data_IF_548195253047
#
_entry.id   IF_548195253047
#
_cell.length_a   1.000
_cell.length_b   1.000
_cell.length_c   1.000
_cell.angle_alpha   90.00
_cell.angle_beta   90.00
_cell.angle_gamma   90.00
#
_symmetry.space_group_name_H-M   'P 1'
#
loop_
_entity.id
_entity.type
_entity.pdbx_description
1 polymer ?
#
# COMPACT_ATOMS: atom_id res chain seq x y z
N UNK A 1 31.80 2.03 -13.16
CA UNK A 1 32.29 2.23 -12.29
C UNK A 1 31.89 1.26 -10.50
N UNK A 2 32.84 0.25 -10.80
CA UNK A 2 32.51 -0.66 -9.64
C UNK A 2 32.59 0.06 -7.93
N UNK A 3 31.52 -0.18 -7.30
CA UNK A 3 32.05 0.51 -6.39
C UNK A 3 32.33 -1.26 -4.92
N UNK A 4 33.68 -0.74 -4.25
CA UNK A 4 33.96 -1.66 -3.12
C UNK A 4 33.52 -1.75 -2.06
N UNK A 5 33.07 -2.70 -1.29
CA UNK A 5 32.61 -2.41 -0.12
C UNK A 5 33.68 -2.15 0.72
N UNK A 6 33.39 -1.07 2.11
CA UNK A 6 34.18 -0.94 2.88
C UNK A 6 34.93 -1.79 3.57
N UNK A 7 36.19 -2.10 3.05
CA UNK A 7 36.85 -2.82 3.86
C UNK A 7 37.02 -3.32 5.16
N UNK A 8 36.55 -4.09 6.14
CA UNK A 8 36.78 -4.15 7.36
C UNK A 8 38.33 -4.77 8.03
N UNK A 9 38.80 -3.53 8.11
CA UNK A 9 40.29 -3.39 8.59
C UNK A 9 40.27 -3.94 9.74
N UNK A 10 40.59 -5.27 9.70
CA UNK A 10 41.09 -6.37 11.24
C UNK A 10 42.19 -6.00 11.70
N UNK A 11 42.76 -5.05 12.20
CA UNK A 11 43.99 -4.30 13.19
C UNK A 11 44.54 -5.66 13.96
N UNK A 12 45.45 -6.68 13.44
CA UNK A 12 46.43 -7.52 13.78
C UNK A 12 47.36 -6.73 14.56
N UNK A 13 47.77 -6.65 15.88
CA UNK A 13 49.05 -6.76 16.29
C UNK A 13 49.72 -7.88 16.67
N UNK A 14 50.81 -7.98 16.52
CA UNK A 14 51.74 -9.00 16.76
C UNK A 14 52.39 -8.67 18.33
N UNK A 15 52.09 -9.35 18.91
CA UNK A 15 52.80 -9.35 20.76
C UNK A 15 53.86 -9.90 20.10
N UNK A 16 55.31 -9.67 21.25
CA UNK A 16 56.57 -10.18 21.04
C UNK A 16 56.46 -11.42 21.74
N UNK A 17 57.40 -12.21 21.22
CA UNK A 17 57.16 -13.57 21.92
C UNK A 17 57.96 -13.55 22.91
N UNK A 18 57.36 -14.14 24.16
CA UNK A 18 58.12 -14.91 25.29
C UNK A 18 58.99 -15.90 24.76
N UNK A 19 59.98 -16.19 25.02
CA UNK A 19 60.53 -17.85 24.87
C UNK A 19 60.54 -18.41 26.20
N UNK A 20 59.77 -19.84 25.84
CA UNK A 20 59.61 -20.34 27.27
C UNK A 20 61.03 -21.14 27.32
N UNK A 21 61.72 -21.23 28.53
CA UNK A 21 62.91 -22.14 28.54
C UNK A 21 63.38 -23.88 28.22
N UNK A 22 61.99 -24.02 27.92
CA UNK A 22 61.63 -25.32 27.61
C UNK A 22 61.19 -25.35 26.18
N UNK A 23 61.41 -25.03 25.43
CA UNK A 23 61.11 -25.58 24.17
C UNK A 23 61.13 -24.47 23.07
N UNK A 24 61.97 -24.78 22.11
CA UNK A 24 62.79 -24.03 21.05
C UNK A 24 61.62 -23.58 19.79
N UNK A 25 59.89 -23.61 20.11
CA UNK A 25 59.42 -23.16 19.63
C UNK A 25 58.56 -21.52 19.85
N UNK A 26 59.29 -20.98 18.72
CA UNK A 26 58.16 -19.54 19.13
C UNK A 26 56.83 -19.56 18.74
N UNK A 27 56.12 -19.70 19.55
CA UNK A 27 54.67 -19.13 19.51
C UNK A 27 54.19 -18.08 19.21
N UNK A 28 54.20 -17.38 17.83
CA UNK A 28 53.20 -16.24 17.36
C UNK A 28 51.72 -16.33 17.77
N UNK A 29 51.50 -15.20 19.07
CA UNK A 29 49.91 -15.71 19.24
C UNK A 29 49.18 -14.60 18.94
N UNK A 30 48.60 -14.04 18.07
CA UNK A 30 47.52 -13.14 16.93
C UNK A 30 46.63 -13.12 18.09
N UNK A 31 46.90 -11.90 18.66
CA UNK A 31 45.83 -10.81 19.41
C UNK A 31 45.23 -10.19 18.32
N UNK A 32 43.66 -10.74 18.24
CA UNK A 32 42.89 -9.29 17.26
C UNK A 32 42.43 -8.48 18.39
N UNK A 33 43.19 -7.74 18.19
CA UNK A 33 42.15 -6.11 19.21
C UNK A 33 40.78 -5.93 18.41
N UNK A 34 39.73 -6.10 18.86
CA UNK A 34 38.63 -5.85 18.02
C UNK A 34 38.29 -4.49 18.73
N UNK A 35 38.04 -3.93 17.62
CA UNK A 35 37.96 -1.96 18.60
C UNK A 35 36.95 -2.10 19.68
N UNK A 36 37.17 -1.80 20.61
CA UNK A 36 36.89 -1.64 22.26
C UNK A 36 36.07 -0.22 21.78
N UNK A 37 34.47 -0.43 21.85
CA UNK A 37 33.63 1.08 22.00
C UNK A 37 32.99 0.70 20.45
N UNK A 38 33.06 -0.19 19.34
CA UNK A 38 31.51 0.53 18.24
C UNK A 38 29.83 0.43 18.66
N UNK A 39 29.59 2.12 18.58
CA UNK A 39 28.63 1.29 19.38
C UNK A 39 27.44 1.14 18.09
N UNK A 40 26.52 0.18 18.30
CA UNK A 40 25.74 -0.75 16.95
C UNK A 40 23.92 -0.43 17.82
N UNK A 41 23.40 0.34 16.78
CA UNK A 41 22.12 0.12 17.17
C UNK A 41 21.24 -0.31 15.83
N UNK A 42 20.91 -0.93 16.24
CA UNK A 42 20.06 -2.12 15.29
C UNK A 42 18.42 -2.23 15.35
N UNK A 43 17.69 -1.77 14.38
CA UNK A 43 16.38 -2.31 13.94
C UNK A 43 16.19 -4.08 14.05
N UNK A 44 15.48 -4.18 15.25
CA UNK A 44 15.27 -5.74 15.85
C UNK A 44 13.98 -6.61 15.34
N UNK A 45 12.82 -5.85 15.53
CA UNK A 45 11.54 -6.03 15.59
C UNK A 45 10.32 -5.06 14.65
N UNK A 46 9.62 -5.80 14.13
CA UNK A 46 8.34 -4.75 14.12
C UNK A 46 7.34 -5.65 14.14
N UNK A 47 6.11 -4.50 14.71
CA UNK A 47 4.45 -5.11 14.70
C UNK A 47 3.73 -3.84 14.19
N UNK A 48 2.47 -4.35 14.13
CA UNK A 48 2.35 -5.68 14.18
C UNK A 48 2.59 -6.40 13.01
N UNK A 49 2.52 -7.94 13.36
CA UNK A 49 2.77 -8.71 12.52
C UNK A 49 1.67 -8.43 10.59
N UNK A 50 2.02 -8.70 9.51
CA UNK A 50 1.29 -8.25 8.34
C UNK A 50 1.01 -10.29 7.81
N UNK A 51 -0.17 -9.71 7.08
CA UNK A 51 -0.91 -10.69 6.47
C UNK A 51 -1.47 -10.60 5.14
N UNK A 52 -1.27 -11.86 4.38
CA UNK A 52 -1.78 -11.90 2.96
C UNK A 52 -3.40 -10.97 2.47
N UNK A 53 -3.37 -10.95 1.72
CA UNK A 53 -4.79 -9.79 1.06
C UNK A 53 -5.78 -10.73 0.63
N UNK A 54 -5.16 -11.87 0.50
CA UNK A 54 -6.51 -13.07 -0.03
C UNK A 54 -6.99 -13.72 1.69
N UNK A 55 -6.91 -13.42 2.14
CA UNK A 55 -7.21 -14.25 3.59
C UNK A 55 -8.47 -13.45 4.32
N UNK A 56 -9.35 -14.42 3.84
CA UNK A 56 -11.00 -14.28 4.31
C UNK A 56 -11.67 -13.68 5.27
N UNK A 57 -11.10 -14.55 6.32
CA UNK A 57 -11.25 -14.63 7.55
C UNK A 57 -10.28 -13.98 8.85
N UNK A 58 -10.25 -13.98 9.64
CA UNK A 58 -9.52 -13.43 10.98
C UNK A 58 -8.75 -14.65 11.82
N UNK A 59 -9.42 -15.96 11.63
CA UNK A 59 -8.65 -16.81 11.89
C UNK A 59 -7.72 -18.09 10.93
N UNK A 60 -7.75 -17.39 9.24
CA UNK A 60 -7.57 -18.37 8.30
C UNK A 60 -6.30 -17.31 7.90
N UNK A 61 -5.86 -16.28 8.69
CA UNK A 61 -4.95 -15.13 8.13
C UNK A 61 -3.55 -15.63 7.89
N UNK A 62 -2.88 -16.18 6.39
CA UNK A 62 -1.38 -16.26 6.15
C UNK A 62 -0.52 -14.81 6.72
N UNK A 63 0.65 -15.17 7.58
CA UNK A 63 1.10 -14.20 8.32
C UNK A 63 2.44 -14.36 6.82
N UNK A 64 2.44 -12.87 6.64
CA UNK A 64 4.01 -12.54 5.34
C UNK A 64 5.21 -12.91 5.94
N UNK A 65 5.86 -14.11 5.53
CA UNK A 65 7.51 -14.21 6.19
C UNK A 65 7.88 -12.81 6.16
N UNK A 66 8.40 -12.85 7.42
CA UNK A 66 9.61 -11.70 7.26
C UNK A 66 8.58 -10.34 7.45
N UNK A 67 7.68 -10.54 7.92
CA UNK A 67 6.95 -9.09 8.08
C UNK A 67 7.35 -8.52 9.54
N UNK A 68 7.45 -9.03 10.26
CA UNK A 68 7.98 -8.57 11.56
C UNK A 68 9.64 -8.59 11.57
N UNK A 69 10.30 -8.84 10.56
CA UNK A 69 12.04 -8.30 10.53
C UNK A 69 12.27 -6.91 9.87
N UNK A 70 13.15 -6.18 10.50
CA UNK A 70 13.49 -4.89 10.13
C UNK A 70 14.40 -5.25 8.97
N UNK A 71 14.66 -4.79 7.77
CA UNK A 71 15.68 -5.00 6.67
C UNK A 71 16.33 -3.31 6.57
N UNK A 72 17.43 -3.12 6.03
CA UNK A 72 18.04 -2.02 5.98
C UNK A 72 17.58 -0.78 4.84
N UNK A 73 17.58 0.18 5.03
CA UNK A 73 17.11 1.06 4.32
C UNK A 73 18.08 0.74 2.93
N UNK A 74 17.63 0.70 1.33
CA UNK A 74 16.42 1.60 1.40
C UNK A 74 15.04 0.95 1.35
N UNK A 75 14.71 -0.42 2.32
CA UNK A 75 13.60 -0.71 2.28
C UNK A 75 12.38 -0.38 2.73
N UNK A 76 11.39 0.01 1.57
CA UNK A 76 10.16 0.11 2.86
C UNK A 76 9.29 -0.47 3.38
N UNK A 77 9.21 -0.86 4.89
CA UNK A 77 8.34 -1.62 5.27
C UNK A 77 7.02 -0.90 5.53
N UNK A 78 6.52 -2.54 5.12
CA UNK A 78 4.60 -1.08 4.90
C UNK A 78 4.04 -1.21 6.57
N UNK A 79 3.47 -0.49 6.52
CA UNK A 79 2.13 0.27 7.28
C UNK A 79 1.27 -0.54 7.56
N UNK A 80 0.70 -1.01 9.20
CA UNK A 80 -0.69 -1.22 8.79
C UNK A 80 -1.93 -0.17 9.26
N UNK A 81 -3.13 0.24 8.33
CA UNK A 81 -4.03 0.74 8.31
C UNK A 81 -5.16 0.37 9.27
N UNK A 82 -5.22 1.45 10.67
CA UNK A 82 -5.89 0.28 12.02
C UNK A 82 -7.19 1.14 12.00
N UNK A 83 -8.25 0.58 11.55
CA UNK A 83 -9.82 0.74 11.89
C UNK A 83 -9.78 2.11 11.36
N UNK A 84 -9.99 1.86 9.97
CA UNK A 84 -9.45 3.45 8.96
C UNK A 84 -10.85 4.20 8.77
N UNK A 85 -11.97 4.03 9.60
CA UNK A 85 -13.41 4.56 9.67
C UNK A 85 -12.88 5.63 11.18
N UNK A 86 -12.54 5.27 12.44
CA UNK A 86 -12.53 5.44 13.62
C UNK A 86 -11.31 6.04 14.01
N UNK A 87 -9.89 5.61 13.64
CA UNK A 87 -8.33 6.07 14.00
C UNK A 87 -7.60 6.95 12.95
N UNK A 88 -7.83 6.58 11.94
CA UNK A 88 -7.87 6.98 10.92
C UNK A 88 -6.19 7.52 10.74
N UNK A 89 -5.20 6.11 11.01
CA UNK A 89 -4.36 6.39 10.91
C UNK A 89 -3.51 4.93 10.52
N UNK A 90 -2.36 4.83 10.01
CA UNK A 90 -1.42 4.07 9.86
C UNK A 90 -0.31 3.77 10.45
N UNK A 91 -0.17 2.49 11.10
CA UNK A 91 0.47 2.43 11.69
C UNK A 91 2.33 1.06 11.98
N UNK A 92 3.03 1.90 12.43
CA UNK A 92 4.33 0.24 12.71
C UNK A 92 4.52 0.34 14.25
N UNK A 93 4.85 -0.55 14.96
CA UNK A 93 5.89 -0.37 15.94
C UNK A 93 7.38 -0.88 15.75
N UNK A 94 8.35 -0.35 16.09
CA UNK A 94 10.08 -0.75 15.77
C UNK A 94 10.39 -0.68 17.26
N UNK A 95 11.35 -2.21 17.28
CA UNK A 95 12.01 -2.36 18.69
C UNK A 95 13.35 -2.14 18.21
N UNK A 96 14.24 -1.72 18.62
CA UNK A 96 15.60 -1.47 18.65
C UNK A 96 16.42 -1.99 19.57
N UNK A 97 17.58 -2.51 19.51
CA UNK A 97 18.90 -2.97 20.30
C UNK A 97 20.20 -1.81 20.28
N UNK A 98 20.42 -1.22 21.42
CA UNK A 98 21.43 -0.72 21.51
C UNK A 98 22.61 -1.18 22.27
N UNK A 99 24.02 -0.96 21.63
CA UNK A 99 24.95 -2.17 21.99
C UNK A 99 26.24 -1.98 21.80
N UNK A 100 27.38 -1.89 22.61
CA UNK A 100 28.70 -1.37 22.32
C UNK A 100 29.42 -2.72 21.94
N UNK A 101 30.78 -3.33 21.04
CA UNK A 101 31.38 -3.98 21.11
C UNK A 101 32.45 -4.36 22.39
N UNK A 102 32.12 -5.66 23.13
CA UNK A 102 33.06 -5.57 24.44
C UNK A 102 32.50 -5.00 25.37
N UNK A 103 31.49 -4.43 25.62
CA UNK A 103 30.71 -4.20 26.72
C UNK A 103 29.08 -4.78 26.82
N UNK A 104 28.50 -5.24 28.18
CA UNK A 104 27.58 -5.80 28.57
C UNK A 104 26.51 -4.76 28.07
N UNK A 105 25.09 -5.75 27.73
CA UNK A 105 24.30 -5.48 27.02
C UNK A 105 23.94 -3.89 27.63
N UNK A 106 23.58 -3.38 29.11
CA UNK A 106 22.92 -2.85 29.89
C UNK A 106 23.49 -1.42 29.81
N UNK A 107 25.00 -1.55 28.76
CA UNK A 107 25.81 -0.52 29.18
C UNK A 107 25.18 0.91 29.03
N UNK A 108 24.17 1.03 27.76
CA UNK A 108 23.76 2.04 27.50
C UNK A 108 22.40 2.67 28.31
N UNK A 109 21.84 1.02 29.23
CA UNK A 109 20.69 1.97 30.06
C UNK A 109 20.57 2.85 30.84
N UNK A 110 19.09 3.42 30.58
CA UNK A 110 19.22 5.28 31.13
C UNK A 110 19.55 6.04 30.60
N UNK A 111 20.41 6.14 29.28
CA UNK A 111 20.56 7.00 27.98
C UNK A 111 19.06 7.30 27.79
N UNK A 112 18.93 8.17 27.23
CA UNK A 112 17.63 8.88 26.18
C UNK A 112 18.43 8.54 24.59
N UNK A 113 17.37 8.07 23.91
CA UNK A 113 17.31 7.71 22.58
C UNK A 113 16.18 9.20 21.70
N UNK A 114 16.59 9.60 20.94
CA UNK A 114 16.07 10.43 20.34
C UNK A 114 15.97 10.24 18.96
N UNK A 115 14.32 10.18 18.19
CA UNK A 115 13.91 9.56 17.50
C UNK A 115 13.32 10.67 16.69
N UNK A 116 13.49 10.36 15.31
CA UNK A 116 13.14 11.72 14.15
C UNK A 116 12.70 10.93 12.87
N UNK A 117 11.24 11.62 12.47
CA UNK A 117 10.86 11.14 11.29
C UNK A 117 11.34 11.89 9.98
N UNK A 118 11.51 11.90 9.33
CA UNK A 118 11.58 12.68 7.59
C UNK A 118 10.59 11.94 7.13
N UNK A 119 10.20 12.77 6.07
CA UNK A 119 9.22 12.48 4.49
C UNK A 119 9.71 11.94 3.61
N UNK A 120 9.42 10.28 2.74
CA UNK A 120 10.07 10.15 2.06
C UNK A 120 8.93 9.94 0.31
N UNK A 121 8.19 10.57 0.62
CA UNK A 121 7.17 10.45 -0.28
C UNK A 121 7.32 11.93 -1.69
N UNK A 122 7.59 11.28 -2.54
CA UNK A 122 7.81 12.48 -3.82
C UNK A 122 6.54 12.70 -4.71
N UNK A 123 6.36 13.04 -4.82
CA UNK A 123 5.00 13.50 -6.09
C UNK A 123 5.60 13.38 -7.55
N UNK A 124 4.85 12.32 -8.19
CA UNK A 124 5.01 12.71 -9.43
C UNK A 124 5.08 13.87 -10.12
N UNK A 125 6.14 14.54 -11.23
CA UNK A 125 6.02 15.54 -12.17
C UNK A 125 6.30 15.62 -13.09
N UNK A 126 5.32 16.11 -14.06
CA UNK A 126 5.57 16.43 -15.61
C UNK A 126 6.87 15.88 -16.11
N UNK A 127 7.27 15.10 -17.51
CA UNK A 127 8.27 15.09 -17.91
C UNK A 127 8.95 17.06 -17.87
N UNK A 128 10.01 17.13 -17.62
CA UNK A 128 10.53 18.63 -17.74
C UNK A 128 10.36 19.38 -16.36
N UNK A 129 9.74 19.02 -15.40
CA UNK A 129 9.22 20.20 -13.92
C UNK A 129 10.28 19.68 -13.18
N UNK A 130 10.78 20.35 -12.39
CA UNK A 130 12.16 20.05 -11.48
C UNK A 130 11.19 19.25 -10.24
N UNK A 131 11.99 17.92 -9.96
CA UNK A 131 11.76 17.07 -9.12
C UNK A 131 11.33 17.77 -7.65
N UNK A 132 10.08 17.36 -7.29
CA UNK A 132 9.86 17.87 -6.04
C UNK A 132 10.21 17.38 -4.82
N UNK A 133 10.13 18.16 -3.75
CA UNK A 133 10.71 17.97 -2.37
C UNK A 133 9.66 16.85 -1.71
N UNK A 134 10.19 16.06 -0.68
CA UNK A 134 9.63 14.76 -0.13
C UNK A 134 8.83 15.79 1.07
N UNK A 135 7.67 14.75 1.16
CA UNK A 135 6.46 15.19 1.80
C UNK A 135 5.76 14.24 2.50
N UNK A 136 4.94 14.83 3.84
CA UNK A 136 3.94 13.96 3.92
C UNK A 136 2.62 14.14 3.89
N UNK A 137 2.39 12.84 3.08
CA UNK A 137 0.77 12.77 2.48
C UNK A 137 -0.53 12.86 3.46
N UNK A 138 -1.84 13.54 3.49
CA UNK A 138 -2.58 13.48 3.63
C UNK A 138 -2.88 14.51 5.03
N UNK A 139 -3.78 14.79 5.85
CA UNK A 139 -3.79 15.85 6.59
C UNK A 139 -3.64 15.45 8.22
N UNK A 140 -2.99 15.04 8.90
CA UNK A 140 -2.77 14.63 9.84
C UNK A 140 -3.76 15.24 11.30
N UNK A 141 -4.34 16.12 10.90
CA UNK A 141 -5.53 16.84 12.08
C UNK A 141 -6.72 15.86 12.08
N UNK A 142 -6.64 14.67 10.71
CA UNK A 142 -8.36 13.94 10.30
C UNK A 142 -8.01 12.96 11.27
N UNK A 143 -6.61 12.63 12.13
CA UNK A 143 -6.68 11.33 12.87
C UNK A 143 -7.52 11.42 13.95
N UNK A 144 -7.92 10.05 14.51
CA UNK A 144 -8.53 10.62 16.12
C UNK A 144 -7.55 11.26 17.36
N UNK A 145 -8.45 12.07 18.38
CA UNK A 145 -7.23 12.80 18.99
C UNK A 145 -6.32 11.87 19.77
N UNK A 146 -6.92 10.53 20.10
CA UNK A 146 -5.67 10.04 20.93
C UNK A 146 -4.26 9.78 20.12
N UNK A 147 -4.69 9.77 18.46
CA UNK A 147 -4.03 8.91 17.48
C UNK A 147 -2.75 10.51 17.18
N UNK A 148 -2.98 11.38 17.30
CA UNK A 148 -2.57 12.64 16.92
C UNK A 148 -1.05 13.16 16.79
N UNK A 149 -0.19 11.81 17.61
CA UNK A 149 1.32 12.07 17.47
C UNK A 149 1.56 11.43 16.05
N UNK A 150 2.72 11.46 15.58
CA UNK A 150 3.49 10.43 14.72
C UNK A 150 4.56 9.76 15.75
N UNK A 151 4.34 10.02 16.61
CA UNK A 151 5.43 9.16 17.44
C UNK A 151 4.38 9.19 19.06
N UNK A 152 4.59 7.72 19.76
CA UNK A 152 3.55 7.11 20.84
C UNK A 152 4.18 6.12 21.37
N UNK A 153 3.80 5.88 22.50
CA UNK A 153 3.88 4.57 22.97
C UNK A 153 3.71 3.33 22.69
N UNK A 154 4.35 2.59 21.86
CA UNK A 154 4.20 1.32 21.31
C UNK A 154 3.28 -0.07 22.41
N UNK A 155 2.44 -0.35 22.28
CA UNK A 155 1.34 -1.21 22.11
C UNK A 155 1.95 -3.19 22.36
N UNK A 156 2.54 -2.99 21.40
CA UNK A 156 3.38 -4.21 21.33
C UNK A 156 4.56 -4.73 22.18
N UNK A 157 5.34 -3.69 21.88
CA UNK A 157 6.74 -3.47 22.59
C UNK A 157 6.44 -2.53 23.91
N UNK A 158 7.52 -2.92 24.84
CA UNK A 158 8.15 -2.08 25.86
C UNK A 158 8.43 -1.16 25.76
N UNK A 159 7.94 0.05 25.94
CA UNK A 159 8.94 1.28 25.93
C UNK A 159 9.23 2.10 27.84
N UNK A 160 10.14 2.61 27.63
CA UNK A 160 9.86 3.75 29.04
C UNK A 160 10.76 5.01 28.66
N UNK A 161 10.60 5.86 29.32
CA UNK A 161 11.13 7.01 29.28
C UNK A 161 10.39 8.28 28.20
N UNK A 162 9.12 7.24 27.68
CA UNK A 162 8.64 7.97 26.17
C UNK A 162 8.21 9.77 26.68
N UNK A 163 8.64 10.85 25.97
CA UNK A 163 8.61 11.59 25.74
C UNK A 163 8.32 12.77 24.13
N UNK A 164 7.28 12.84 24.06
CA UNK A 164 6.49 13.46 22.73
C UNK A 164 7.14 15.01 22.97
N UNK A 165 8.27 14.99 21.67
CA UNK A 165 9.09 16.52 22.17
C UNK A 165 7.89 17.36 20.63
N UNK A 166 7.87 16.94 19.59
CA UNK A 166 7.19 18.00 18.33
C UNK A 166 6.42 16.59 17.26
N UNK A 167 5.51 16.54 16.13
CA UNK A 167 4.99 15.81 15.08
C UNK A 167 6.25 14.92 14.79
N UNK A 168 7.68 15.51 14.46
CA UNK A 168 8.57 14.85 13.82
C UNK A 168 9.50 14.44 15.15
N UNK A 169 9.44 14.32 16.42
CA UNK A 169 10.51 13.94 17.60
C UNK A 169 9.48 13.31 18.49
N UNK A 170 10.04 12.41 19.05
CA UNK A 170 10.62 12.00 20.16
C UNK A 170 11.52 11.30 20.76
N UNK A 171 11.12 11.18 22.35
CA UNK A 171 12.36 10.60 23.28
C UNK A 171 11.91 9.41 23.48
N UNK A 172 12.65 8.35 23.92
CA UNK A 172 12.40 6.92 25.07
C UNK A 172 13.72 7.07 25.29
N UNK A 173 13.58 5.62 26.72
CA UNK A 173 15.04 5.69 27.36
C UNK A 173 15.24 4.05 27.05
N UNK A 174 16.63 4.04 27.04
CA UNK A 174 17.38 2.85 27.20
C UNK A 174 16.76 1.80 28.13
N UNK A 175 16.38 0.44 28.28
CA UNK A 175 16.00 -0.06 29.44
C UNK A 175 17.30 -0.79 30.17
N UNK A 176 17.34 -1.49 31.01
CA UNK A 176 17.98 -2.50 31.53
C UNK A 176 18.46 -3.58 30.96
N UNK A 177 17.65 -3.90 29.94
CA UNK A 177 18.03 -5.05 28.67
C UNK A 177 18.85 -4.28 27.41
N UNK A 178 18.90 -3.12 27.57
CA UNK A 178 19.63 -2.43 25.60
C UNK A 178 18.86 -2.19 25.11
N UNK A 179 17.52 -2.11 25.40
CA UNK A 179 16.61 -2.14 24.25
C UNK A 179 15.91 -0.99 24.34
N UNK A 180 14.77 -0.66 23.69
CA UNK A 180 13.90 0.35 24.01
C UNK A 180 13.01 0.64 22.04
N UNK A 181 11.39 0.95 22.30
CA UNK A 181 10.81 0.84 21.20
C UNK A 181 9.83 1.68 21.23
N UNK A 182 8.98 2.52 19.67
CA UNK A 182 8.55 3.24 19.38
C UNK A 182 7.14 2.83 18.41
N UNK A 183 6.15 3.60 18.50
CA UNK A 183 4.72 3.27 17.84
C UNK A 183 4.88 4.84 17.15
N UNK A 184 4.74 4.41 15.24
CA UNK A 184 4.91 5.33 14.73
C UNK A 184 3.84 5.26 13.82
N UNK A 185 3.44 6.44 13.79
CA UNK A 185 1.91 6.70 13.13
C UNK A 185 2.10 7.61 11.88
N UNK A 186 1.43 7.42 10.61
CA UNK A 186 1.38 7.80 9.25
C UNK A 186 -0.07 8.58 9.00
N UNK A 187 -0.08 9.09 8.24
CA UNK A 187 -1.98 9.36 7.45
C UNK A 187 -2.15 8.10 6.81
N UNK A 188 -3.77 7.45 6.86
CA UNK A 188 -3.52 6.08 6.02
C UNK A 188 -3.71 6.67 4.50
N UNK A 189 -2.95 7.41 4.02
CA UNK A 189 -2.76 7.87 2.75
C UNK A 189 -2.14 6.91 1.71
N UNK A 190 -2.42 6.28 0.65
CA UNK A 190 -1.36 5.26 0.20
C UNK A 190 0.17 6.18 -0.29
N UNK A 191 0.91 5.77 -0.10
CA UNK A 191 2.24 5.36 -0.11
C UNK A 191 2.60 6.84 0.17
N UNK A 192 2.18 7.27 1.51
CA UNK A 192 3.10 8.18 2.45
C UNK A 192 3.84 6.99 3.10
N UNK A 193 5.00 7.96 3.20
CA UNK A 193 6.55 7.03 3.56
C UNK A 193 7.11 8.27 4.14
N UNK A 194 7.42 7.43 4.90
CA UNK A 194 8.45 7.99 5.97
C UNK A 194 10.07 7.06 6.68
N UNK A 195 11.14 8.09 6.76
CA UNK A 195 12.35 7.42 7.42
C UNK A 195 12.14 7.67 8.99
N UNK A 196 13.18 6.99 9.37
CA UNK A 196 13.01 6.70 10.90
C UNK A 196 14.60 6.91 10.82
N UNK A 197 14.65 7.80 12.46
CA UNK A 197 16.28 7.60 12.37
C UNK A 197 16.38 7.61 13.77
N UNK A 198 17.65 7.44 14.56
CA UNK A 198 17.84 7.92 15.88
C UNK A 198 18.88 7.98 16.47
N UNK A 199 19.11 9.06 17.43
CA UNK A 199 20.15 9.52 18.15
C UNK A 199 20.41 9.16 18.99
N UNK A 200 21.24 8.52 19.94
CA UNK A 200 21.60 7.89 21.08
C UNK A 200 22.79 9.35 22.16
N UNK A 201 21.73 9.65 23.16
CA UNK A 201 22.68 10.56 24.41
C UNK A 201 24.01 10.39 24.21
N UNK A 202 24.99 11.24 23.79
CA UNK A 202 26.10 11.32 23.73
C UNK A 202 26.88 11.38 22.51
N UNK A 203 26.31 10.88 21.92
CA UNK A 203 26.33 10.78 20.32
C UNK A 203 26.36 11.92 19.29
N UNK A 204 27.28 12.16 18.38
CA UNK A 204 27.13 13.83 17.68
C UNK A 204 26.03 12.95 16.31
N UNK A 205 26.03 12.10 15.79
CA UNK A 205 25.19 12.09 14.84
C UNK A 205 23.50 10.65 14.76
N UNK A 206 22.89 11.38 14.01
CA UNK A 206 21.63 10.17 14.27
C UNK A 206 21.66 9.21 13.00
N UNK A 207 21.46 7.45 13.03
CA UNK A 207 21.41 6.66 12.60
C UNK A 207 20.07 6.37 11.86
N UNK A 208 19.92 6.10 10.44
CA UNK A 208 19.13 5.81 9.71
C UNK A 208 18.85 4.42 10.10
N UNK A 209 17.27 4.33 10.67
CA UNK A 209 16.90 2.71 10.81
C UNK A 209 16.46 1.95 9.38
N UNK A 210 14.91 2.76 9.29
CA UNK A 210 13.94 2.03 8.51
C UNK A 210 13.64 3.28 7.70
N UNK A 211 12.85 2.99 6.58
CA UNK A 211 11.90 3.53 5.52
C UNK A 211 10.47 2.88 5.87
N UNK A 212 9.12 3.38 5.96
CA UNK A 212 8.17 3.22 6.26
C UNK A 212 7.61 3.54 4.97
N UNK A 213 6.18 2.82 4.97
CA UNK A 213 5.55 2.92 3.96
C UNK A 213 3.85 2.64 4.21
N UNK A 214 2.89 3.46 3.97
CA UNK A 214 1.46 3.36 3.93
C UNK A 214 1.04 2.73 2.63
N UNK A 215 0.49 0.96 3.09
CA UNK A 215 -0.04 0.59 1.60
C UNK A 215 -0.81 1.21 1.05
N UNK A 216 -0.76 1.07 -0.20
CA UNK A 216 -2.17 1.60 -1.25
C UNK A 216 -3.06 0.47 -0.88
N UNK A 217 -4.83 0.24 -0.84
CA UNK A 217 -5.34 -0.24 -1.08
C UNK A 217 -6.14 -0.10 -1.98
N UNK A 218 -6.17 -1.01 -3.23
CA UNK A 218 -7.55 -0.74 -4.51
C UNK A 218 -8.20 -2.08 -4.15
N UNK A 219 -9.75 -1.58 -4.18
CA UNK A 219 -10.77 -2.98 -3.90
C UNK A 219 -11.78 -2.55 -5.86
N UNK A 220 -11.35 -4.16 -6.50
CA UNK A 220 -12.01 -4.37 -7.35
C UNK A 220 -13.27 -4.88 -7.79
N UNK A 221 -14.24 -4.91 -7.79
CA UNK A 221 -15.58 -4.88 -7.77
C UNK A 221 -15.87 -5.91 -8.77
N UNK A 222 -16.16 -6.93 -9.51
CA UNK A 222 -17.14 -7.57 -10.44
C UNK A 222 -18.23 -7.60 -10.14
N UNK A 223 -18.98 -6.92 -11.05
CA UNK A 223 -20.36 -6.49 -10.88
C UNK A 223 -21.03 -7.79 -11.04
N UNK A 224 -22.73 -7.83 -10.85
CA UNK A 224 -23.21 -9.03 -10.85
C UNK A 224 -22.23 -10.08 -9.70
N UNK A 225 -23.04 -11.67 -10.31
CA UNK A 225 -22.45 -12.46 -10.09
C UNK A 225 -23.85 -13.97 -9.38
N UNK A 226 -23.53 -14.97 -9.26
CA UNK A 226 -24.78 -16.22 -8.51
C UNK A 226 -25.30 -16.41 -9.30
N UNK A 227 -26.85 -16.91 -8.71
CA UNK A 227 -27.72 -17.87 -9.82
C UNK A 227 -28.97 -17.17 -9.11
N UNK A 228 -29.29 -15.84 -8.33
CA UNK A 228 -29.72 -15.17 -7.62
C UNK A 228 -29.90 -13.93 -7.13
N UNK A 229 -30.68 -12.72 -7.40
CA UNK A 229 -30.71 -11.77 -7.39
C UNK A 229 -30.97 -10.96 -5.38
N UNK A 230 -29.76 -9.98 -5.01
CA UNK A 230 -29.85 -9.62 -4.18
C UNK A 230 -30.26 -8.79 -4.00
N UNK A 231 -30.89 -8.08 -2.48
CA UNK A 231 -31.46 -5.98 -2.67
C UNK A 231 -30.54 -5.26 -2.90
N UNK A 232 -31.04 -4.64 -3.67
CA UNK A 232 -30.06 -4.22 -4.89
C UNK A 232 -28.74 -3.99 -5.58
N UNK A 233 -29.11 -5.69 -5.63
CA UNK A 233 -27.83 -6.50 -6.79
C UNK A 233 -28.62 -7.04 -7.94
N UNK A 234 -28.65 -7.14 -9.31
CA UNK A 234 -28.81 -8.15 -10.11
C UNK A 234 -27.83 -9.47 -10.41
N UNK A 235 -28.08 -10.32 -10.06
CA UNK A 235 -27.31 -11.30 -10.38
C UNK A 235 -26.97 -11.24 -12.01
N UNK A 236 -27.37 -10.65 -12.66
CA UNK A 236 -26.60 -10.39 -14.08
C UNK A 236 -27.59 -9.31 -14.60
N UNK A 237 -27.28 -8.46 -15.43
CA UNK A 237 -28.25 -7.90 -16.13
C UNK A 237 -28.40 -7.88 -17.91
N UNK A 238 -27.01 -7.95 -18.46
CA UNK A 238 -26.89 -8.19 -19.95
C UNK A 238 -25.91 -9.62 -20.18
N UNK A 239 -26.47 -9.64 -21.90
CA UNK A 239 -26.27 -10.86 -22.37
C UNK A 239 -25.45 -10.25 -23.62
N UNK A 240 -24.35 -10.52 -23.71
CA UNK A 240 -23.49 -10.51 -25.50
C UNK A 240 -24.68 -11.10 -26.54
N UNK A 241 -24.47 -10.21 -27.43
CA UNK A 241 -24.78 -10.55 -28.85
C UNK A 241 -24.83 -11.81 -29.34
N UNK A 242 -24.17 -12.53 -29.69
CA UNK A 242 -23.91 -13.72 -30.43
C UNK A 242 -23.43 -14.68 -29.76
N UNK A 243 -22.42 -14.56 -28.81
CA UNK A 243 -21.52 -15.30 -27.92
C UNK A 243 -22.35 -15.96 -27.15
N UNK A 244 -23.54 -15.48 -26.79
CA UNK A 244 -24.66 -15.02 -25.27
C UNK A 244 -23.10 -15.56 -23.58
N UNK A 245 -22.14 -14.88 -23.91
CA UNK A 245 -21.78 -14.49 -22.64
C UNK A 245 -22.12 -13.76 -21.66
N UNK A 246 -22.50 -14.37 -20.89
CA UNK A 246 -23.23 -13.53 -19.40
C UNK A 246 -22.58 -11.83 -19.11
N UNK A 247 -22.67 -10.97 -18.53
CA UNK A 247 -22.25 -9.62 -17.76
C UNK A 247 -21.22 -10.30 -16.85
N UNK A 248 -21.99 -10.94 -15.67
CA UNK A 248 -21.41 -11.03 -14.59
C UNK A 248 -19.84 -12.49 -14.81
N UNK A 249 -20.14 -13.37 -16.27
CA UNK A 249 -18.56 -13.19 -16.54
C UNK A 249 -17.57 -12.95 -16.56
N UNK A 250 -17.98 -12.03 -17.70
CA UNK A 250 -17.28 -10.79 -18.19
C UNK A 250 -16.62 -10.05 -17.49
N UNK A 251 -17.38 -9.43 -15.87
CA UNK A 251 -17.21 -8.32 -15.13
C UNK A 251 -16.44 -9.63 -14.29
N UNK A 252 -15.68 -10.79 -14.19
CA UNK A 252 -15.19 -11.57 -13.38
C UNK A 252 -14.06 -11.80 -13.58
N UNK A 253 -14.10 -12.13 -15.50
CA UNK A 253 -12.47 -12.00 -16.25
C UNK A 253 -12.17 -11.32 -16.00
N UNK A 254 -12.45 -9.60 -16.19
CA UNK A 254 -11.73 -8.28 -16.24
C UNK A 254 -12.03 -7.79 -14.69
N UNK A 255 -12.36 -8.53 -13.61
CA UNK A 255 -11.70 -8.38 -12.34
C UNK A 255 -10.86 -9.15 -11.82
N UNK A 256 -10.35 -10.06 -12.30
CA UNK A 256 -9.42 -11.03 -11.90
C UNK A 256 -8.08 -10.46 -12.65
N UNK A 257 -8.01 -10.11 -13.84
CA UNK A 257 -7.27 -9.33 -14.87
C UNK A 257 -6.58 -8.50 -14.31
N UNK A 258 -7.25 -7.53 -14.36
CA UNK A 258 -7.08 -6.08 -13.37
C UNK A 258 -6.15 -6.25 -12.42
N UNK A 259 -7.07 -6.93 -11.58
CA UNK A 259 -6.20 -7.24 -9.79
C UNK A 259 -4.44 -8.20 -10.28
N UNK A 260 -4.76 -8.77 -11.55
CA UNK A 260 -3.27 -9.88 -11.76
C UNK A 260 -2.49 -8.64 -12.58
N UNK A 261 -3.21 -7.42 -13.16
CA UNK A 261 -1.72 -6.70 -13.37
C UNK A 261 -1.65 -5.68 -12.49
N UNK A 262 -2.58 -5.20 -11.49
CA UNK A 262 -1.59 -4.64 -10.34
C UNK A 262 -0.73 -5.71 -9.63
N UNK A 263 -1.37 -6.86 -9.52
CA UNK A 263 -0.20 -7.31 -8.65
C UNK A 263 1.45 -7.25 -9.74
N UNK A 264 1.30 -7.46 -10.91
CA UNK A 264 2.78 -7.74 -11.37
C UNK A 264 2.89 -5.96 -11.69
N UNK A 265 2.19 -5.01 -11.55
CA UNK A 265 2.71 -3.70 -11.52
C UNK A 265 3.50 -3.27 -10.06
N UNK A 266 3.00 -3.62 -8.83
CA UNK A 266 3.40 -4.01 -7.62
C UNK A 266 4.69 -4.77 -7.25
N UNK A 267 4.68 -5.68 -7.70
CA UNK A 267 6.62 -6.16 -7.99
C UNK A 267 7.19 -5.80 -8.81
N UNK A 268 6.97 -4.84 -9.94
CA UNK A 268 7.92 -4.46 -11.40
C UNK A 268 8.22 -3.25 -10.89
N UNK A 269 7.86 -1.99 -9.66
CA UNK A 269 7.81 -0.95 -9.25
C UNK A 269 7.72 -0.81 -7.79
N UNK A 270 8.29 -2.09 -7.21
CA UNK A 270 8.39 -2.19 -5.80
C UNK A 270 7.40 -1.47 -4.40
N UNK A 271 6.30 -1.21 -5.11
CA UNK A 271 4.88 -0.91 -4.82
C UNK A 271 5.08 -1.50 -3.16
N UNK A 272 4.46 -0.83 -2.13
CA UNK A 272 3.16 -1.31 -1.06
C UNK A 272 1.48 -1.02 -1.59
N UNK A 273 1.44 -1.91 -2.43
CA UNK A 273 0.40 -2.04 -3.26
C UNK A 273 -0.82 -3.42 -2.59
N UNK A 274 -2.01 -3.22 -2.16
CA UNK A 274 -2.32 -4.79 -1.88
C UNK A 274 -4.43 -4.54 -2.89
N UNK A 275 -4.55 -5.49 -3.07
CA UNK A 275 -5.47 -5.44 -3.86
C UNK A 275 -6.77 -6.49 -3.44
N UNK A 276 -8.10 -5.95 -3.52
CA UNK A 276 -8.94 -7.39 -2.94
C UNK A 276 -10.11 -6.64 -3.69
N UNK A 277 -10.63 -8.14 -3.91
CA UNK A 277 -12.05 -8.56 -4.86
C UNK A 277 -13.28 -8.20 -3.76
N UNK A 278 -14.36 -7.57 -4.56
CA UNK A 278 -15.64 -7.48 -3.73
C UNK A 278 -16.20 -9.03 -4.01
N UNK A 279 -15.73 -9.98 -5.07
CA UNK A 279 -16.51 -11.44 -5.17
C UNK A 279 -15.01 -12.01 -6.27
N UNK A 280 -14.17 -13.34 -5.39
CA UNK A 280 -13.67 -13.88 -6.26
C UNK A 280 -13.94 -15.09 -6.92
N UNK A 281 -15.14 -15.25 -7.15
CA UNK A 281 -15.75 -16.31 -7.75
C UNK A 281 -17.53 -15.29 -8.48
N UNK A 282 -17.90 -16.45 -8.74
CA UNK A 282 -19.81 -16.31 -9.00
C UNK A 282 -20.47 -16.36 -7.80
N UNK A 283 -20.72 -15.00 -7.47
CA UNK A 283 -21.54 -15.16 -5.89
C UNK A 283 -21.80 -13.25 -6.37
N UNK A 284 -23.21 -13.91 -5.81
CA UNK A 284 -24.04 -12.02 -5.99
C UNK A 284 -23.73 -11.44 -4.35
N UNK A 285 -22.98 -10.12 -4.70
CA UNK A 285 -23.45 -9.37 -3.18
C UNK A 285 -24.28 -8.05 -3.82
N UNK A 286 -25.04 -7.53 -2.86
CA UNK A 286 -25.47 -6.43 -2.45
C UNK A 286 -24.67 -5.28 -3.16
N UNK A 287 -25.38 -3.79 -3.42
CA UNK A 287 -24.36 -3.19 -3.26
C UNK A 287 -23.56 -2.41 -2.03
N UNK A 288 -24.57 -2.72 -1.39
CA UNK A 288 -24.33 -2.16 0.27
C UNK A 288 -23.02 -3.06 0.46
N UNK A 289 -22.55 -4.29 0.51
CA UNK A 289 -21.82 -5.32 0.90
C UNK A 289 -20.64 -5.57 0.30
N UNK A 290 -20.85 -4.40 -1.37
CA UNK A 290 -19.68 -4.38 -2.13
C UNK A 290 -18.82 -3.15 -1.98
N UNK A 291 -19.69 -1.91 -0.96
CA UNK A 291 -18.94 -1.23 -1.00
C UNK A 291 -18.15 -1.01 0.23
N UNK A 292 -19.15 -2.11 1.75
CA UNK A 292 -17.89 -2.42 3.00
C UNK A 292 -17.33 -2.99 2.52
N UNK A 293 -16.50 -3.69 1.79
CA UNK A 293 -15.36 -4.08 1.32
C UNK A 293 -13.89 -3.45 1.19
N UNK A 294 -14.66 -2.15 0.58
CA UNK A 294 -13.87 -1.08 0.05
C UNK A 294 -13.81 -0.28 1.93
N UNK A 295 -14.71 -0.13 2.71
CA UNK A 295 -14.95 0.77 3.55
C UNK A 295 -13.92 -0.18 4.79
N UNK A 296 -14.14 -1.25 4.85
CA UNK A 296 -13.58 -2.01 6.15
C UNK A 296 -11.91 -2.75 5.58
N UNK A 297 -11.48 -2.34 4.39
CA UNK A 297 -10.56 -2.99 3.93
C UNK A 297 -9.47 -1.56 4.38
N UNK A 298 -10.03 -0.66 4.27
CA UNK A 298 -9.45 0.76 4.37
C UNK A 298 -8.53 1.58 2.99
N UNK A 299 -9.47 1.25 1.83
CA UNK A 299 -9.12 1.39 0.47
C UNK A 299 -9.17 2.40 0.21
N UNK A 300 -8.31 3.31 -0.55
CA UNK A 300 -8.00 4.30 -1.15
C UNK A 300 -9.34 4.49 -2.31
N UNK A 301 -9.46 3.15 -3.21
CA UNK A 301 -10.13 3.44 -4.46
C UNK A 301 -10.91 2.15 -4.62
N UNK A 302 -12.02 2.33 -4.85
CA UNK A 302 -13.01 1.31 -5.11
C UNK A 302 -13.73 1.28 -6.58
N UNK A 303 -12.99 0.25 -7.44
CA UNK A 303 -13.84 0.41 -8.97
C UNK A 303 -14.55 -0.80 -9.42
N UNK A 304 -15.86 -0.35 -9.68
CA UNK A 304 -16.55 -1.30 -10.07
C UNK A 304 -16.45 -1.65 -11.23
N UNK A 305 -16.76 -2.70 -11.93
CA UNK A 305 -16.50 -2.88 -13.65
C UNK A 305 -17.92 -4.08 -14.25
N UNK A 306 -18.35 -3.40 -15.17
CA UNK A 306 -19.44 -3.55 -15.45
C UNK A 306 -19.49 -3.67 -17.22
N UNK A 307 -20.73 -4.23 -17.71
CA UNK A 307 -20.97 -4.37 -19.07
C UNK A 307 -22.32 -3.99 -19.61
N UNK A 308 -22.43 -2.68 -20.66
CA UNK A 308 -23.98 -2.20 -21.03
C UNK A 308 -24.58 -3.27 -21.39
N UNK A 309 -25.94 -3.07 -21.58
CA UNK A 309 -26.57 -3.32 -22.54
C UNK A 309 -27.83 -3.04 -22.93
N UNK A 310 -28.36 -2.50 -23.84
CA UNK A 310 -29.27 -1.64 -24.63
C UNK A 310 -30.54 -2.07 -25.23
N UNK A 311 -29.92 -1.61 -26.58
CA UNK A 311 -30.97 -2.02 -28.31
C UNK A 311 -30.08 -3.08 -29.14
N UNK A 312 -28.55 -3.10 -28.86
CA UNK A 312 -28.34 -3.82 -29.86
C UNK A 312 -27.14 -3.11 -30.65
N UNK A 313 -27.26 -2.08 -30.86
CA UNK A 313 -26.65 -1.16 -31.81
C UNK A 313 -26.11 -0.01 -30.75
N UNK A 314 -26.15 0.43 -29.31
CA UNK A 314 -25.44 1.14 -28.89
C UNK A 314 -23.92 1.10 -28.52
N UNK A 315 -23.17 1.67 -28.60
CA UNK A 315 -21.72 1.47 -28.02
C UNK A 315 -20.99 2.55 -27.32
N UNK A 316 -19.87 2.53 -26.33
CA UNK A 316 -18.85 2.96 -26.11
C UNK A 316 -18.91 3.28 -24.54
N UNK A 317 -17.60 2.94 -24.16
CA UNK A 317 -17.50 3.40 -22.85
C UNK A 317 -17.79 4.57 -21.52
N UNK A 318 -18.51 4.14 -20.67
CA UNK A 318 -18.65 4.73 -19.50
C UNK A 318 -18.54 5.00 -18.23
N UNK A 319 -18.38 5.77 -17.72
CA UNK A 319 -17.99 5.56 -16.28
C UNK A 319 -18.89 6.24 -15.10
N UNK A 320 -19.76 5.71 -13.98
CA UNK A 320 -20.48 6.15 -13.34
C UNK A 320 -19.76 6.94 -11.93
N UNK A 321 -20.15 7.99 -11.44
CA UNK A 321 -19.79 8.48 -10.56
C UNK A 321 -21.40 8.63 -9.51
N UNK A 322 -21.31 8.95 -8.25
CA UNK A 322 -22.69 9.21 -7.10
C UNK A 322 -22.41 10.57 -7.83
N UNK A 323 -24.13 11.44 -7.93
CA UNK A 323 -24.45 11.98 -7.87
C UNK A 323 -24.19 13.45 -6.92
N UNK A 324 -23.50 14.45 -7.66
CA UNK A 324 -23.10 15.76 -7.31
C UNK A 324 -24.13 15.87 -5.99
N UNK A 325 -25.35 16.01 -5.75
CA UNK A 325 -26.05 16.55 -4.54
C UNK A 325 -25.91 15.56 -3.18
N UNK A 326 -25.35 14.48 -3.56
CA UNK A 326 -25.16 13.30 -2.70
C UNK A 326 -24.15 12.66 -2.05
N UNK A 327 -23.04 13.59 -2.96
CA UNK A 327 -21.17 12.77 -3.15
C UNK A 327 -20.37 13.74 -2.45
N UNK A 328 -19.90 13.40 -1.29
CA UNK A 328 -19.14 14.33 -0.47
C UNK A 328 -17.75 14.45 -1.28
N UNK A 329 -17.12 13.91 -2.04
CA UNK A 329 -15.71 13.87 -2.30
C UNK A 329 -16.30 13.96 -4.46
N UNK A 330 -17.31 14.37 -4.82
CA UNK A 330 -16.85 14.65 -6.50
C UNK A 330 -16.39 14.89 -7.15
N UNK A 331 -15.52 15.72 -7.12
CA UNK A 331 -14.45 15.94 -7.90
C UNK A 331 -13.45 15.14 -7.72
N UNK A 332 -13.15 14.54 -6.78
CA UNK A 332 -12.45 13.59 -6.79
C UNK A 332 -12.60 12.22 -7.60
N UNK A 333 -13.85 11.69 -7.30
CA UNK A 333 -14.26 10.57 -7.97
C UNK A 333 -14.37 10.95 -9.12
N UNK A 334 -14.72 11.96 -9.67
CA UNK A 334 -14.83 12.72 -11.12
C UNK A 334 -13.59 12.61 -11.88
N UNK A 335 -12.40 13.01 -11.33
CA UNK A 335 -11.25 12.84 -11.89
C UNK A 335 -10.71 11.55 -11.69
N UNK A 336 -11.23 10.10 -10.87
CA UNK A 336 -10.90 8.95 -10.98
C UNK A 336 -11.36 8.13 -11.94
N UNK A 337 -12.03 9.11 -12.34
CA UNK A 337 -13.73 8.26 -13.29
C UNK A 337 -13.16 8.45 -14.47
N UNK A 338 -12.94 9.92 -14.90
CA UNK A 338 -12.06 10.19 -16.24
C UNK A 338 -10.80 9.51 -16.13
N UNK A 339 -10.02 9.53 -15.81
CA UNK A 339 -8.65 8.03 -15.39
C UNK A 339 -9.15 7.14 -16.20
N UNK A 340 -10.01 6.84 -15.10
CA UNK A 340 -9.93 5.31 -15.74
C UNK A 340 -11.06 4.79 -17.05
N UNK A 341 -12.19 5.82 -17.08
CA UNK A 341 -12.54 5.87 -18.91
C UNK A 341 -11.59 5.97 -19.79
N UNK A 342 -10.60 6.72 -19.60
CA UNK A 342 -9.76 7.55 -20.53
C UNK A 342 -8.97 6.01 -21.08
N UNK A 343 -8.76 5.81 -19.77
CA UNK A 343 -7.57 4.02 -19.87
C UNK A 343 -7.78 3.10 -20.56
N UNK A 344 -9.84 2.78 -20.47
CA UNK A 344 -10.28 2.01 -21.20
C UNK A 344 -10.68 1.79 -22.73
N UNK A 345 -11.09 3.30 -22.45
CA UNK A 345 -11.47 4.05 -23.86
C UNK A 345 -10.24 3.81 -24.76
N UNK A 346 -9.55 4.40 -24.62
CA UNK A 346 -8.20 4.27 -25.41
C UNK A 346 -7.60 2.96 -25.71
N UNK A 347 -7.42 2.44 -24.50
CA UNK A 347 -7.33 0.45 -24.89
C UNK A 347 -7.88 -0.11 -26.27
N UNK A 348 -9.32 -0.16 -25.94
CA UNK A 348 -10.73 -0.66 -27.24
C UNK A 348 -10.05 0.18 -27.94
N UNK A 349 -9.92 1.39 -28.49
CA UNK A 349 -9.78 2.21 -29.58
C UNK A 349 -8.27 1.94 -30.24
N UNK A 350 -7.24 1.04 -29.51
CA UNK A 350 -6.20 0.86 -30.31
C UNK A 350 -6.81 -0.78 -31.12
N UNK A 351 -7.62 -1.40 -30.50
CA UNK A 351 -8.33 -2.84 -31.15
C UNK A 351 -9.36 -2.14 -32.21
N UNK A 352 -9.99 -1.27 -31.84
CA UNK A 352 -11.16 -1.23 -32.20
C UNK A 352 -11.56 0.83 -32.84
N UNK A 353 -11.15 0.91 -34.10
CA UNK A 353 -11.46 2.34 -34.36
C UNK A 353 -13.01 2.97 -34.84
N UNK A 354 -13.80 1.95 -34.37
CA UNK A 354 -15.33 2.47 -33.97
C UNK A 354 -15.66 2.74 -32.39
N UNK A 355 -14.70 2.25 -31.32
CA UNK A 355 -14.68 3.00 -30.71
C UNK A 355 -15.36 4.31 -29.92
N UNK A 356 -16.40 4.52 -28.51
CA UNK A 356 -16.66 5.34 -28.36
C UNK A 356 -16.61 5.85 -26.97
N UNK A 357 -16.29 6.99 -26.45
CA UNK A 357 -15.52 7.68 -25.60
C UNK A 357 -17.32 8.24 -25.53
N UNK A 358 -18.28 7.76 -23.94
CA UNK A 358 -19.36 8.80 -23.73
C UNK A 358 -18.86 9.21 -22.42
N UNK A 359 -17.73 9.38 -22.10
CA UNK A 359 -17.26 9.97 -21.03
C UNK A 359 -18.22 9.61 -19.46
N UNK A 360 -17.78 10.68 -18.11
CA UNK A 360 -18.33 10.25 -16.92
C UNK A 360 -19.86 10.37 -16.81
N UNK A 361 -20.68 10.04 -16.16
CA UNK A 361 -22.18 10.33 -15.77
C UNK A 361 -22.14 10.18 -14.30
N UNK A 362 -23.36 10.79 -13.73
CA UNK A 362 -23.86 10.93 -12.17
C UNK A 362 -25.13 11.32 -12.32
N UNK A 363 -25.86 10.77 -13.22
CA UNK A 363 -27.30 10.97 -12.90
C UNK A 363 -28.16 9.42 -11.90
N UNK A 364 -26.90 8.48 -12.19
CA UNK A 364 -27.60 7.08 -11.69
C UNK A 364 -27.08 7.11 -9.47
N UNK A 365 -27.94 6.90 -8.81
CA UNK A 365 -27.91 6.60 -7.36
C UNK A 365 -27.59 5.10 -7.42
N UNK A 366 -26.03 4.54 -7.08
CA UNK A 366 -25.75 3.41 -7.36
C UNK A 366 -25.70 2.77 -5.63
N UNK A 367 -25.94 1.95 -5.20
CA UNK A 367 -25.39 1.26 -3.61
C UNK A 367 -24.23 1.26 -3.90
N UNK A 368 -23.55 0.46 -4.29
CA UNK A 368 -21.90 0.34 -4.55
C UNK A 368 -21.41 2.13 -4.46
N UNK A 369 -21.73 2.98 -4.80
CA UNK A 369 -20.96 4.23 -4.72
C UNK A 369 -21.02 5.14 -3.81
N UNK A 370 -22.27 4.43 -3.00
CA UNK A 370 -22.94 5.45 -1.80
C UNK A 370 -22.27 5.58 -0.58
N UNK A 371 -21.79 7.26 -0.41
CA UNK A 371 -20.98 7.81 0.75
C UNK A 371 -20.85 6.96 2.13
N UNK A 372 -22.48 6.75 2.43
CA UNK A 372 -22.88 6.21 3.70
C UNK A 372 -22.37 4.43 3.50
N UNK A 373 -21.98 3.49 2.39
CA UNK A 373 -21.51 2.43 2.83
C UNK A 373 -20.36 2.53 2.68
N UNK A 374 -19.81 3.07 1.93
CA UNK A 374 -18.06 3.74 1.83
C UNK A 374 -17.73 4.12 2.65
N UNK A 375 -17.89 4.55 3.78
CA UNK A 375 -17.87 5.64 5.21
C UNK A 375 -17.47 6.85 4.43
N UNK A 376 -17.73 7.04 3.75
CA UNK A 376 -17.43 8.74 3.41
C UNK A 376 -18.52 9.83 4.20
N UNK A 377 -17.81 10.76 4.48
CA UNK A 377 -18.44 12.05 5.13
C UNK A 377 -17.90 13.19 4.90
N UNK A 378 -18.29 14.38 4.70
CA UNK A 378 -17.68 15.60 4.51
C UNK A 378 -16.55 15.48 5.09
N UNK A 379 -16.19 15.39 6.50
CA UNK A 379 -14.52 15.81 7.42
C UNK A 379 -13.71 14.29 7.06
N UNK A 380 -14.24 13.54 5.99
CA UNK A 380 -13.72 12.22 6.11
C UNK A 380 -14.03 11.23 4.89
N UNK A 381 -13.26 11.36 3.89
CA UNK A 381 -13.55 10.93 3.05
C UNK A 381 -12.82 9.82 2.16
N UNK A 382 -12.13 9.31 2.55
CA UNK A 382 -10.79 8.48 2.21
C UNK A 382 -10.73 7.36 0.72
N UNK A 383 -12.19 6.83 0.74
CA UNK A 383 -12.56 5.76 -0.43
C UNK A 383 -12.80 6.45 -1.70
N UNK A 384 -12.26 6.67 -2.73
CA UNK A 384 -13.28 6.95 -3.89
C UNK A 384 -13.92 6.08 -4.86
N UNK A 385 -14.77 6.23 -5.39
CA UNK A 385 -15.77 5.23 -5.80
C UNK A 385 -15.82 5.95 -7.31
N UNK A 386 -15.41 4.28 -8.18
CA UNK A 386 -16.05 5.02 -9.51
C UNK A 386 -16.77 3.48 -10.36
N UNK A 387 -17.62 3.34 -11.18
CA UNK A 387 -18.14 2.33 -11.68
C UNK A 387 -17.92 2.17 -13.26
N UNK A 388 -16.75 1.78 -13.74
CA UNK A 388 -16.46 1.36 -15.12
C UNK A 388 -17.72 0.78 -16.00
N UNK A 389 -18.34 1.25 -16.66
CA UNK A 389 -18.97 0.43 -17.71
C UNK A 389 -18.07 0.49 -19.33
N UNK A 390 -17.62 -0.80 -19.40
CA UNK A 390 -16.19 -1.05 -20.46
C UNK A 390 -16.90 -0.92 -21.61
N UNK A 391 -18.28 -1.57 -21.88
CA UNK A 391 -18.78 -1.13 -23.30
C UNK A 391 -20.26 -1.61 -23.50
N UNK A 392 -21.05 -1.58 -24.44
CA UNK A 392 -22.39 -2.63 -24.63
C UNK A 392 -21.97 -3.63 -25.19
N UNK A 393 -21.99 -4.63 -24.63
CA UNK A 393 -22.20 -6.41 -24.87
C UNK A 393 -22.87 -7.29 -25.66
N UNK A 394 -24.26 -6.16 -25.66
CA UNK A 394 -25.38 -6.33 -26.63
C UNK A 394 -25.12 -6.15 -28.10
N UNK A 395 -24.14 -5.26 -28.32
CA UNK A 395 -23.61 -5.03 -29.66
C UNK A 395 -22.92 -5.91 -30.61
N UNK A 396 -23.46 -6.23 -31.50
CA UNK A 396 -22.30 -7.49 -32.42
C UNK A 396 -21.16 -7.02 -32.46
N UNK A 397 -20.41 -5.81 -32.98
CA UNK A 397 -18.91 -5.43 -32.74
C UNK A 397 -18.59 -5.65 -31.44
N UNK A 398 -18.70 -5.31 -30.64
CA UNK A 398 -18.22 -5.50 -29.13
C UNK A 398 -18.33 -6.63 -28.77
N UNK A 399 -19.01 -7.71 -28.86
CA UNK A 399 -19.23 -9.22 -28.56
C UNK A 399 -17.59 -9.94 -29.45
N UNK A 400 -17.82 -9.22 -30.58
CA UNK A 400 -16.87 -10.31 -31.70
C UNK A 400 -15.34 -9.86 -30.85
N UNK A 401 -15.29 -7.97 -30.63
CA UNK A 401 -14.19 -7.90 -30.13
C UNK A 401 -13.60 -8.58 -29.19
N UNK A 402 -14.42 -8.56 -27.78
CA UNK A 402 -14.10 -9.41 -26.52
C UNK A 402 -14.73 -10.68 -26.55
N UNK A 403 -15.00 -11.05 -27.24
CA UNK A 403 -15.77 -13.17 -26.80
C UNK A 403 -15.62 -13.63 -28.12
N UNK A 404 -15.13 -13.23 -29.40
CA UNK A 404 -15.62 -13.98 -30.42
C UNK A 404 -14.38 -13.76 -31.36
N UNK A 405 -13.66 -12.87 -31.81
CA UNK A 405 -13.01 -12.46 -33.10
C UNK A 405 -11.52 -13.22 -32.36
N UNK A 406 -10.33 -14.09 -33.03
CA UNK A 406 -9.08 -14.25 -32.98
C UNK A 406 -8.15 -13.48 -32.20
N UNK A 407 -7.66 -13.85 -30.66
CA UNK A 407 -7.09 -12.25 -29.92
C UNK A 407 -8.15 -11.59 -29.19
N UNK A 408 -9.33 -12.00 -28.63
CA UNK A 408 -10.13 -11.24 -27.99
C UNK A 408 -9.90 -11.40 -26.44
N UNK A 409 -9.16 -12.47 -25.96
CA UNK A 409 -8.23 -13.01 -24.58
C UNK A 409 -7.33 -11.44 -24.47
N UNK A 410 -6.59 -11.43 -25.47
CA UNK A 410 -5.46 -10.05 -25.53
C UNK A 410 -5.95 -8.70 -25.60
N UNK A 411 -7.15 -8.47 -26.07
CA UNK A 411 -8.22 -7.17 -26.26
C UNK A 411 -8.69 -6.84 -24.49
N UNK A 412 -8.87 -7.87 -24.29
CA UNK A 412 -9.54 -7.93 -22.97
C UNK A 412 -8.33 -7.75 -21.80
N UNK A 413 -7.11 -8.03 -21.80
CA UNK A 413 -5.87 -7.73 -21.47
C UNK A 413 -5.30 -6.68 -21.27
N UNK A 414 -5.27 -6.15 -22.53
CA UNK A 414 -4.67 -4.56 -22.48
C UNK A 414 -5.44 -3.72 -21.92
N UNK A 415 -7.23 -4.03 -22.29
CA UNK A 415 -7.78 -2.94 -21.16
C UNK A 415 -7.61 -3.45 -20.11
N UNK A 416 -7.27 -4.18 -19.34
CA UNK A 416 -7.58 -4.29 -17.64
C UNK A 416 -6.25 -3.57 -17.30
N UNK A 417 -4.87 -4.02 -18.51
CA UNK A 417 -3.75 -3.35 -17.94
C UNK A 417 -3.48 -2.44 -17.85
N UNK A 418 -4.34 -1.49 -19.09
CA UNK A 418 -4.86 0.06 -19.63
C UNK A 418 -5.20 0.64 -18.05
N UNK A 419 -6.09 0.08 -17.31
CA UNK A 419 -7.16 0.53 -16.74
C UNK A 419 -6.16 0.35 -15.01
N UNK A 420 -5.64 -0.91 -14.85
CA UNK A 420 -4.59 -1.02 -13.55
C UNK A 420 -3.63 -0.09 -13.36
N UNK A 421 -3.24 0.28 -15.19
CA UNK A 421 -2.06 1.45 -14.83
C UNK A 421 -2.71 2.92 -14.26
N UNK A 422 -3.98 3.33 -14.67
CA UNK A 422 -4.50 4.34 -14.53
C UNK A 422 -5.05 4.40 -12.81
N UNK A 423 -5.58 3.46 -12.67
CA UNK A 423 -5.46 3.23 -10.99
C UNK A 423 -3.98 3.39 -9.82
N UNK A 424 -3.28 2.78 -10.20
CA UNK A 424 -2.17 3.47 -9.65
C UNK A 424 -1.36 4.70 -10.03
N UNK A 425 -1.60 5.44 -11.15
CA UNK A 425 -1.48 6.37 -11.12
C UNK A 425 -2.15 7.40 -10.66
N UNK A 426 -3.36 6.94 -10.05
CA UNK A 426 -4.19 7.88 -9.26
C UNK A 426 -3.93 7.96 -7.33
N UNK A 427 -3.73 6.62 -7.64
CA UNK A 427 -3.26 6.79 -5.82
C UNK A 427 -1.80 7.86 -5.84
N UNK A 428 -0.85 7.90 -6.74
CA UNK A 428 0.58 8.49 -6.96
C UNK A 428 0.03 10.00 -6.92
N UNK A 429 -0.99 10.58 -7.82
CA UNK A 429 -1.51 11.75 -7.84
C UNK A 429 -2.15 12.28 -7.02
N UNK A 430 -3.05 11.73 -5.90
CA UNK A 430 -4.18 12.28 -5.21
C UNK A 430 -3.58 12.98 -3.74
N UNK A 431 -3.59 13.55 -2.97
CA UNK A 431 -3.35 13.33 -1.77
C UNK A 431 -3.66 13.28 -0.55
#
# INVERSE_FOLDING_TARGET
>A
MIIVPIAQHIFRRIADSTTSPLSRTARREVRVERPENVLHIDAIALAPEIFEEDSEADADRVAIEGSTEPQATPHKHPMVKVEPSTDRIAHRELKIRIWSEGHPDNHHAGKTVTWTMAPLFVRPVAEGEEAAVAVFRGDWAQAAVVHRDRFETPAEFTATGFTRLSQEQATTTVDDTGHTAIRINLPPVAFNAARISVQLEGEAAAVELIDLEVPGIIVIDPGHGGVGNEAGSSANNATSHTSRVLEKELTLDFGLRTRTALRALRVGENQNLRVHLTRPGDENKSGEERAFVGRNKGADILLSIHFNGANTVARGTETLVRPRATNVNFDEDTALAQRVNDAAYNAILAHDTGARNRGIKSERDLAVLSDKSLGNTTVYHPLRAALLEVEFIDNESVDRLLSIDEGYEQVRQDICDAVAGALLEDLRMNQ
#
